data_IF_973006551662
#
_entry.id   IF_973006551662
#
_cell.length_a   1.000
_cell.length_b   1.000
_cell.length_c   1.000
_cell.angle_alpha   90.00
_cell.angle_beta   90.00
_cell.angle_gamma   90.00
#
_symmetry.space_group_name_H-M   'P 1'
#
loop_
_entity.id
_entity.type
_entity.pdbx_description
1 polymer ?
#
# COMPACT_ATOMS: atom_id res chain seq x y z
N UNK A 1 8.07 -3.29 6.52
CA UNK A 1 6.27 -2.79 6.30
C UNK A 1 5.79 -2.36 5.14
N UNK A 2 4.36 -3.03 4.85
CA UNK A 2 3.80 -2.76 3.73
C UNK A 2 3.14 -2.35 3.65
N UNK A 3 2.65 -1.71 2.68
CA UNK A 3 1.35 -0.88 3.02
C UNK A 3 0.86 -0.41 1.72
N UNK A 4 -0.46 -0.11 1.71
CA UNK A 4 -1.17 0.39 0.61
C UNK A 4 -2.26 1.97 1.10
N UNK A 5 -2.43 2.52 0.75
CA UNK A 5 -3.52 3.58 0.40
C UNK A 5 -4.85 3.06 0.50
N UNK A 6 -5.91 3.25 0.33
CA UNK A 6 -7.24 3.53 0.02
C UNK A 6 -7.68 4.62 -0.63
N UNK A 7 -7.44 4.91 -1.68
CA UNK A 7 -7.92 6.46 -2.52
C UNK A 7 -9.58 6.88 -2.37
N UNK A 8 -10.29 6.03 -2.40
CA UNK A 8 -11.39 6.48 -2.11
C UNK A 8 -12.03 7.52 -0.36
N UNK A 9 -11.40 6.42 0.95
CA UNK A 9 -11.54 6.71 1.95
C UNK A 9 -10.43 7.10 2.21
N UNK A 10 -8.99 7.20 2.28
CA UNK A 10 -8.23 7.71 2.70
C UNK A 10 -7.41 6.86 3.83
N UNK A 11 -7.61 5.45 3.91
CA UNK A 11 -7.77 4.21 4.65
C UNK A 11 -6.21 3.71 4.36
N UNK A 12 -5.49 3.68 5.30
CA UNK A 12 -3.73 2.88 5.31
C UNK A 12 -4.08 1.65 6.03
N UNK A 13 -3.79 0.40 5.06
CA UNK A 13 -3.94 -0.94 5.33
C UNK A 13 -2.13 -1.17 5.15
N UNK A 14 -2.04 -1.47 6.40
CA UNK A 14 -0.31 -2.34 6.35
C UNK A 14 -0.08 -2.98 7.10
N UNK A 15 1.05 -3.85 7.35
CA UNK A 15 1.66 -5.25 7.74
C UNK A 15 2.96 -4.83 8.07
N UNK A 16 3.49 -5.02 9.14
CA UNK A 16 5.11 -5.09 9.54
C UNK A 16 5.56 -6.17 9.55
N UNK A 17 5.89 -7.07 8.35
CA UNK A 17 6.57 -8.47 8.52
C UNK A 17 8.74 -8.31 8.64
N UNK A 18 9.05 -9.28 8.87
CA UNK A 18 10.22 -9.59 9.14
C UNK A 18 11.06 -9.33 7.29
N UNK A 19 10.53 -9.67 6.57
CA UNK A 19 11.14 -9.65 5.29
C UNK A 19 9.97 -8.37 4.01
N UNK A 20 10.36 -8.46 3.00
CA UNK A 20 8.96 -8.57 1.86
C UNK A 20 9.27 -8.79 0.96
N UNK A 21 9.00 -10.40 0.39
CA UNK A 21 9.26 -11.13 -0.63
C UNK A 21 7.78 -11.28 -1.27
N UNK A 22 7.95 -12.11 -2.28
CA UNK A 22 6.48 -12.31 -2.53
C UNK A 22 5.95 -13.02 -1.47
N UNK A 23 5.63 -14.04 -1.03
CA UNK A 23 5.41 -14.53 0.18
C UNK A 23 4.59 -13.35 1.10
N UNK A 24 5.19 -12.61 1.45
CA UNK A 24 4.56 -11.25 2.47
C UNK A 24 3.61 -10.44 1.69
N UNK A 25 4.39 -10.02 0.65
CA UNK A 25 3.16 -9.33 -0.48
C UNK A 25 1.62 -10.07 -0.84
N UNK A 26 1.95 -11.56 -0.74
CA UNK A 26 0.67 -12.54 -0.70
C UNK A 26 -0.12 -12.22 0.80
N UNK A 27 0.15 -12.45 1.18
CA UNK A 27 -0.18 -12.32 2.74
C UNK A 27 -1.24 -10.75 3.14
N UNK A 28 -0.31 -9.55 2.38
CA UNK A 28 -0.61 -8.34 2.15
C UNK A 28 -1.94 -8.44 1.02
N UNK A 29 -2.02 -9.08 0.36
CA UNK A 29 -2.96 -9.46 -0.97
C UNK A 29 -4.39 -9.75 -0.32
N UNK A 30 -3.65 -11.25 0.47
CA UNK A 30 -5.17 -11.77 1.12
C UNK A 30 -5.54 -10.93 2.28
N UNK A 31 -5.14 -10.15 3.00
CA UNK A 31 -5.83 -9.02 3.81
C UNK A 31 -6.83 -8.22 2.97
N UNK A 32 -6.42 -7.65 1.62
CA UNK A 32 -6.69 -7.10 1.29
C UNK A 32 -8.40 -7.83 1.05
N UNK A 33 -8.36 -9.11 0.49
CA UNK A 33 -9.11 -9.47 -0.15
C UNK A 33 -10.60 -9.88 1.27
N UNK A 34 -9.77 -9.70 2.35
CA UNK A 34 -10.75 -10.18 3.76
C UNK A 34 -11.31 -9.25 4.08
N UNK A 35 -11.11 -8.29 3.74
CA UNK A 35 -11.69 -6.45 4.24
C UNK A 35 -11.76 -5.86 3.32
N UNK A 36 -12.71 -6.24 2.33
CA UNK A 36 -12.94 -5.53 0.96
C UNK A 36 -14.23 -6.36 0.70
N UNK A 37 -16.08 -6.14 -0.07
CA UNK A 37 -16.29 -6.96 -0.17
C UNK A 37 -16.55 -7.69 -1.87
N UNK A 38 -16.90 -9.41 -1.59
CA UNK A 38 -15.98 -10.23 -2.49
C UNK A 38 -15.94 -9.58 -3.95
N UNK A 39 -17.13 -9.53 -3.98
CA UNK A 39 -17.58 -8.69 -5.53
C UNK A 39 -16.95 -7.47 -5.87
N UNK A 40 -16.21 -7.15 -5.19
CA UNK A 40 -15.14 -5.92 -5.74
C UNK A 40 -13.93 -6.05 -6.73
N UNK A 41 -13.66 -5.51 -7.50
CA UNK A 41 -12.43 -5.71 -7.84
C UNK A 41 -11.80 -4.37 -7.56
N UNK A 42 -10.61 -5.15 -7.17
CA UNK A 42 -9.54 -4.53 -6.03
C UNK A 42 -8.05 -3.90 -7.77
N UNK A 43 -8.23 -2.43 -7.82
CA UNK A 43 -7.39 -2.20 -8.76
C UNK A 43 -6.34 -1.20 -8.03
N UNK A 44 -5.30 -2.18 -8.15
CA UNK A 44 -4.24 -1.70 -7.36
C UNK A 44 -2.89 -0.99 -8.03
N UNK A 45 -2.65 0.27 -7.83
CA UNK A 45 -1.40 0.77 -8.27
C UNK A 45 -0.38 0.85 -7.51
N UNK A 46 0.98 0.08 -8.00
CA UNK A 46 2.03 -0.44 -7.69
C UNK A 46 3.37 0.11 -8.38
N UNK A 47 4.70 -0.04 -7.77
CA UNK A 47 6.39 0.35 -8.05
C UNK A 47 6.18 -0.92 -9.04
N UNK A 48 7.62 -0.99 -9.02
CA UNK A 48 8.33 -1.79 -10.49
C UNK A 48 8.95 -3.20 -9.00
N UNK A 49 8.43 -3.05 -7.95
CA UNK A 49 9.24 -4.17 -7.50
C UNK A 49 9.06 -5.45 -7.70
N UNK A 50 9.95 -6.59 -7.58
CA UNK A 50 10.17 -7.86 -8.30
C UNK A 50 8.71 -8.65 -7.90
N UNK A 51 8.67 -8.58 -6.24
CA UNK A 51 7.77 -9.08 -5.91
C UNK A 51 6.78 -9.18 -6.65
N UNK A 52 5.98 -8.19 -6.97
CA UNK A 52 4.53 -7.86 -7.45
C UNK A 52 4.64 -8.56 -8.96
N UNK A 53 4.89 -9.56 -9.54
CA UNK A 53 5.43 -9.94 -10.86
C UNK A 53 6.06 -11.57 -10.86
N UNK A 54 6.38 -11.62 -9.47
CA UNK A 54 7.21 -13.07 -9.21
C UNK A 54 6.17 -14.52 -9.64
N UNK A 55 6.64 -15.32 -10.24
CA UNK A 55 5.52 -16.85 -10.11
C UNK A 55 4.80 -16.89 -9.50
N UNK A 56 5.42 -16.91 -8.44
CA UNK A 56 4.59 -17.21 -6.73
C UNK A 56 3.00 -16.41 -6.67
N UNK A 57 3.23 -14.60 -7.12
CA UNK A 57 2.55 -13.94 -6.78
C UNK A 57 1.64 -14.34 -7.93
N UNK A 58 2.20 -14.59 -9.21
CA UNK A 58 1.22 -14.86 -10.34
C UNK A 58 0.36 -15.98 -10.38
N UNK A 59 0.92 -17.01 -9.52
CA UNK A 59 0.10 -18.57 -8.91
C UNK A 59 -1.30 -18.09 -8.17
N UNK A 60 -0.76 -17.12 -7.27
CA UNK A 60 -1.80 -16.85 -6.22
C UNK A 60 -2.96 -16.11 -6.82
N UNK A 61 -2.44 -14.87 -7.70
CA UNK A 61 -3.58 -14.22 -8.66
C UNK A 61 -4.54 -15.09 -9.15
N UNK A 62 -4.07 -16.18 -9.74
CA UNK A 62 -5.02 -17.23 -10.69
C UNK A 62 -6.01 -18.05 -9.72
N UNK A 63 -5.74 -17.95 -8.18
CA UNK A 63 -6.60 -18.74 -7.49
C UNK A 63 -8.06 -17.60 -7.22
N UNK A 64 -7.72 -16.49 -7.55
CA UNK A 64 -8.62 -15.66 -7.66
C UNK A 64 -8.72 -14.57 -8.72
N UNK A 65 -9.87 -15.32 -9.28
CA UNK A 65 -9.80 -14.69 -11.06
C UNK A 65 -10.65 -13.06 -10.68
N UNK A 66 -10.46 -12.04 -11.43
CA UNK A 66 -11.01 -11.11 -11.56
C UNK A 66 -11.05 -9.84 -10.33
N UNK A 67 -10.20 -10.70 -8.87
CA UNK A 67 -10.32 -10.12 -7.66
C UNK A 67 -9.48 -8.71 -8.06
N UNK A 68 -8.25 -8.79 -8.36
CA UNK A 68 -7.26 -7.79 -8.38
C UNK A 68 -6.48 -7.56 -9.63
N UNK A 69 -6.83 -6.17 -10.25
CA UNK A 69 -6.04 -5.81 -11.44
C UNK A 69 -4.92 -4.96 -10.88
N UNK A 70 -3.64 -4.85 -11.69
CA UNK A 70 -2.37 -4.32 -11.29
C UNK A 70 -2.20 -3.30 -12.11
N UNK A 71 -2.10 -2.03 -11.21
CA UNK A 71 -1.60 -1.14 -12.67
C UNK A 71 0.15 -0.16 -12.23
N UNK A 72 1.00 -0.87 -12.96
CA UNK A 72 2.12 -0.39 -12.65
C UNK A 72 2.43 0.92 -13.09
N UNK A 73 3.56 1.75 -11.90
CA UNK A 73 3.45 3.22 -12.48
C UNK A 73 4.84 3.13 -13.53
N UNK A 74 5.07 3.91 -14.19
CA UNK A 74 6.29 4.56 -14.96
C UNK A 74 7.16 4.18 -14.53
N UNK A 75 8.23 4.07 -15.38
CA UNK A 75 9.91 3.37 -14.68
C UNK A 75 10.10 4.95 -14.58
N UNK A 76 10.91 5.49 -13.53
CA UNK A 76 10.88 6.53 -12.29
C UNK A 76 10.01 7.59 -12.27
N UNK A 77 9.05 6.67 -11.96
CA UNK A 77 7.41 7.81 -11.76
C UNK A 77 6.79 7.46 -10.48
N UNK A 78 8.13 7.03 -9.68
CA UNK A 78 7.62 6.78 -7.87
C UNK A 78 6.62 7.81 -7.57
N UNK A 79 6.92 9.49 -7.96
CA UNK A 79 6.16 10.56 -7.22
C UNK A 79 4.21 10.16 -7.94
N UNK A 80 4.35 9.10 -8.60
CA UNK A 80 2.51 8.58 -9.27
C UNK A 80 2.55 7.72 -7.88
N UNK A 81 3.03 6.82 -7.23
CA UNK A 81 2.75 5.91 -6.00
C UNK A 81 2.07 6.89 -4.68
N UNK A 82 1.01 7.00 -4.95
CA UNK A 82 0.50 7.78 -3.09
C UNK A 82 1.28 7.03 -2.17
N UNK A 83 1.33 5.90 -2.11
CA UNK A 83 1.55 5.50 -0.59
C UNK A 83 2.90 6.06 -0.06
N UNK A 84 3.90 6.64 -1.03
CA UNK A 84 5.06 7.43 -0.99
C UNK A 84 5.16 8.27 -0.28
N UNK A 85 3.50 9.19 -0.20
CA UNK A 85 3.96 9.84 0.50
C UNK A 85 3.41 9.72 2.34
N UNK A 86 3.29 8.76 2.73
CA UNK A 86 2.90 8.21 3.36
C UNK A 86 3.82 7.51 3.96
N UNK A 87 4.94 7.06 3.33
CA UNK A 87 6.23 6.58 4.06
C UNK A 87 6.60 7.58 4.37
N UNK A 88 7.02 9.17 3.69
CA UNK A 88 7.68 9.88 3.78
C UNK A 88 7.05 10.42 5.07
N UNK A 89 5.48 10.52 5.22
CA UNK A 89 5.05 11.12 6.81
C UNK A 89 5.31 10.39 7.73
N UNK A 90 5.42 9.50 7.85
CA UNK A 90 5.74 8.07 9.01
C UNK A 90 7.59 8.10 9.56
N UNK A 91 8.02 8.65 8.00
CA UNK A 91 9.68 8.87 8.41
C UNK A 91 9.75 10.22 9.15
N UNK A 92 9.12 11.10 8.94
CA UNK A 92 9.32 12.21 9.93
C UNK A 92 8.59 12.77 10.61
N UNK A 93 7.18 12.11 10.88
CA UNK A 93 6.77 12.22 12.44
C UNK A 93 7.28 11.33 13.19
N UNK A 94 7.50 9.67 12.89
CA UNK A 94 7.74 8.55 13.74
C UNK A 94 8.82 8.51 13.71
N UNK A 95 9.69 8.19 12.84
CA UNK A 95 11.15 7.53 12.79
C UNK A 95 11.89 8.36 13.00
N UNK A 96 11.99 9.46 12.62
CA UNK A 96 13.08 10.41 12.93
C UNK A 96 13.83 10.60 14.06
N UNK A 97 12.50 10.61 15.14
CA UNK A 97 12.51 10.96 16.69
C UNK A 97 12.48 9.85 17.60
N UNK A 98 12.21 8.29 16.90
CA UNK A 98 11.84 7.61 17.74
C UNK A 98 13.08 7.08 18.63
N UNK A 99 13.07 6.17 20.00
CA UNK A 99 13.70 5.02 20.47
C UNK A 99 13.04 4.57 20.98
N UNK A 100 13.46 3.05 20.44
CA UNK A 100 12.97 1.83 21.06
C UNK A 100 14.41 0.61 21.44
N UNK A 101 13.92 -0.14 21.74
CA UNK A 101 15.09 -1.18 23.10
C UNK A 101 15.00 -2.17 22.31
N UNK A 102 13.75 -2.80 21.22
CA UNK A 102 13.94 -3.59 20.38
C UNK A 102 12.97 -3.65 18.87
N UNK A 103 13.16 -4.56 17.97
CA UNK A 103 12.60 -4.73 16.71
C UNK A 103 10.93 -4.93 16.96
N UNK A 104 10.57 -5.66 17.88
CA UNK A 104 9.12 -5.93 17.98
C UNK A 104 8.29 -4.54 19.30
N UNK A 105 9.02 -3.33 19.72
CA UNK A 105 9.10 -2.44 19.92
C UNK A 105 8.61 -1.46 18.74
N UNK A 106 9.37 -1.14 17.85
CA UNK A 106 9.13 -0.60 16.27
C UNK A 106 8.02 -1.06 15.78
N UNK A 107 8.23 -2.44 15.49
CA UNK A 107 6.61 -3.04 15.32
C UNK A 107 5.87 -2.49 15.53
N UNK A 108 5.70 -2.29 17.00
CA UNK A 108 4.29 -2.29 17.91
C UNK A 108 4.52 -0.28 17.47
N UNK A 109 5.06 0.40 17.66
CA UNK A 109 5.13 1.45 17.73
C UNK A 109 4.78 1.98 15.81
N UNK A 110 5.37 1.58 15.36
CA UNK A 110 4.68 1.49 13.46
C UNK A 110 2.98 1.39 13.37
N UNK A 111 2.44 0.63 13.72
CA UNK A 111 1.01 -0.41 13.95
C UNK A 111 0.12 0.64 14.86
N UNK A 112 0.74 1.08 15.81
CA UNK A 112 -0.26 2.30 16.77
C UNK A 112 -0.08 3.81 15.29
N UNK A 113 0.62 3.90 15.02
CA UNK A 113 0.79 4.90 13.80
C UNK A 113 -0.23 4.97 12.83
N UNK A 114 -0.06 3.72 12.78
CA UNK A 114 -1.10 2.96 11.23
C UNK A 114 -2.40 3.64 12.37
N UNK A 115 -2.98 2.83 13.46
CA UNK A 115 -4.36 3.47 14.00
C UNK A 115 -4.44 4.56 14.03
N UNK A 116 -3.63 5.36 14.63
CA UNK A 116 -3.75 7.30 14.91
C UNK A 116 -3.61 7.38 13.46
N UNK A 117 -3.08 7.40 12.32
CA UNK A 117 -3.65 7.75 10.96
C UNK A 117 -4.72 7.42 10.56
N UNK A 118 -5.49 6.32 10.81
CA UNK A 118 -6.91 6.23 10.46
C UNK A 118 -7.58 5.96 11.23
N UNK A 119 -7.44 6.72 12.35
CA UNK A 119 -8.28 7.35 13.35
C UNK A 119 -9.29 8.35 12.60
N UNK A 120 -8.17 9.29 12.01
CA UNK A 120 -8.89 10.57 11.33
C UNK A 120 -8.13 10.40 9.70
N UNK A 121 -8.50 9.57 8.50
CA UNK A 121 -8.16 9.58 7.49
C UNK A 121 -8.00 10.76 6.72
N UNK A 122 -7.13 10.60 5.93
CA UNK A 122 -7.23 12.59 5.00
C UNK A 122 -6.84 11.63 3.39
N UNK A 123 -8.22 11.51 3.14
CA UNK A 123 -8.38 11.37 1.51
C UNK A 123 -7.22 12.27 0.28
N UNK A 124 -6.64 11.54 -0.17
CA UNK A 124 -5.57 11.98 -1.35
C UNK A 124 -6.03 12.34 -2.80
N UNK A 125 -6.27 13.83 -2.81
CA UNK A 125 -7.09 14.50 -3.54
C UNK A 125 -5.52 14.42 -4.52
N UNK A 126 -5.62 14.09 -6.20
CA UNK A 126 -4.83 14.68 -7.11
C UNK A 126 -5.23 15.78 -7.69
N UNK A 127 -4.73 17.02 -7.75
CA UNK A 127 -4.97 18.00 -7.62
C UNK A 127 -4.28 18.32 -9.04
N UNK A 128 -3.49 17.45 -10.09
CA UNK A 128 -3.07 17.40 -11.71
C UNK A 128 -4.42 17.76 -12.42
N UNK A 129 -4.11 18.96 -12.93
CA UNK A 129 -5.46 19.33 -14.00
C UNK A 129 -6.06 18.58 -15.00
N UNK A 130 -7.05 17.92 -14.34
CA UNK A 130 -7.62 16.70 -15.02
C UNK A 130 -8.22 16.92 -16.11
N UNK A 131 -9.28 18.59 -15.59
CA UNK A 131 -9.82 19.11 -16.73
C UNK A 131 -9.27 19.45 -17.93
N UNK A 132 -7.75 19.42 -18.09
CA UNK A 132 -6.92 19.83 -19.01
C UNK A 132 -6.36 18.21 -20.07
N UNK A 133 -7.03 17.39 -19.55
CA UNK A 133 -6.50 15.71 -20.17
C UNK A 133 -7.86 15.79 -21.37
N UNK A 134 -7.84 15.96 -22.59
CA UNK A 134 -8.88 15.85 -23.40
C UNK A 134 -8.50 14.18 -23.69
N UNK A 135 -8.86 13.20 -23.61
CA UNK A 135 -9.04 11.95 -23.59
C UNK A 135 -9.38 11.87 -25.22
N UNK A 136 -8.05 11.76 -26.42
CA UNK A 136 -7.82 11.47 -27.43
C UNK A 136 -8.70 10.25 -27.96
#
# INVERSE_FOLDING_TARGET
>A
LLAGIDLLSGHVWGMVPDRHRSAEFIEFLKMLHENYPPEMKLRIILDNHSAHTSKETRAFLETLPNRFEFVFTPKHGSWLNLVESFFGKLARVLLRGIRVSSKDELRRRILQFLDEVNAAPVVYRWRYKLEDLSVA
#
